data_IF_864588932443
#
_entry.id   IF_864588932443
#
_cell.length_a   1.000
_cell.length_b   1.000
_cell.length_c   1.000
_cell.angle_alpha   90.00
_cell.angle_beta   90.00
_cell.angle_gamma   90.00
#
_symmetry.space_group_name_H-M   'P 1'
#
loop_
_entity.id
_entity.type
_entity.pdbx_description
1 polymer ?
#
# COMPACT_ATOMS: atom_id res chain seq x y z
N UNK A 1 27.22 -1.94 -11.25
CA UNK A 1 28.01 -3.07 -11.02
C UNK A 1 27.51 -4.59 -11.74
N UNK A 2 28.53 -5.05 -11.93
CA UNK A 2 28.54 -6.63 -12.84
C UNK A 2 28.05 -7.03 -11.81
N UNK A 3 26.50 -7.38 -11.48
CA UNK A 3 25.44 -8.76 -10.25
C UNK A 3 25.20 -9.43 -11.00
N UNK A 4 25.26 -10.97 -10.96
CA UNK A 4 24.71 -11.78 -11.62
C UNK A 4 23.47 -11.47 -11.32
N UNK A 5 22.22 -11.99 -12.74
CA UNK A 5 20.86 -12.14 -12.48
C UNK A 5 20.29 -12.14 -11.61
N UNK A 6 19.55 -12.35 -10.50
CA UNK A 6 18.78 -12.93 -9.87
C UNK A 6 18.22 -14.02 -9.82
N UNK A 7 17.77 -14.78 -9.09
CA UNK A 7 17.34 -15.76 -9.56
C UNK A 7 15.61 -16.01 -9.72
N UNK A 8 14.79 -16.60 -10.30
CA UNK A 8 13.54 -16.38 -10.95
C UNK A 8 12.68 -16.06 -9.29
N UNK A 9 12.89 -17.15 -8.06
CA UNK A 9 12.59 -17.52 -7.13
C UNK A 9 12.77 -16.07 -6.66
N UNK A 10 13.61 -15.42 -6.40
CA UNK A 10 14.04 -14.07 -5.90
C UNK A 10 13.22 -13.04 -6.58
N UNK A 11 13.30 -12.45 -7.86
CA UNK A 11 12.52 -11.73 -8.48
C UNK A 11 10.71 -11.96 -8.19
N UNK A 12 10.51 -13.26 -8.01
CA UNK A 12 8.82 -13.73 -7.76
C UNK A 12 8.86 -12.65 -6.24
N UNK A 13 9.85 -13.25 -5.40
CA UNK A 13 9.96 -12.78 -4.01
C UNK A 13 9.53 -11.11 -3.54
N UNK A 14 10.53 -11.05 -4.75
CA UNK A 14 10.53 -9.23 -4.62
C UNK A 14 9.29 -8.49 -4.86
N UNK A 15 8.52 -9.08 -6.03
CA UNK A 15 7.16 -8.29 -6.79
C UNK A 15 5.91 -9.25 -5.33
N UNK A 16 6.45 -9.78 -4.55
CA UNK A 16 5.56 -10.31 -3.95
C UNK A 16 5.60 -9.93 -2.26
N UNK A 17 6.62 -8.51 -2.03
CA UNK A 17 7.09 -8.23 -0.68
C UNK A 17 7.55 -8.57 0.14
N UNK A 18 8.03 -10.26 0.07
CA UNK A 18 8.30 -11.10 1.15
C UNK A 18 9.82 -11.07 1.51
N UNK A 19 10.44 -10.72 0.69
CA UNK A 19 12.04 -10.83 0.60
C UNK A 19 12.35 -9.92 2.34
N UNK A 20 13.51 -10.24 2.48
CA UNK A 20 14.27 -9.32 3.71
C UNK A 20 14.78 -8.01 3.06
N UNK A 21 14.44 -6.84 3.71
CA UNK A 21 15.22 -5.89 3.56
C UNK A 21 16.32 -5.41 2.73
N UNK A 22 17.46 -6.32 2.95
CA UNK A 22 18.56 -6.17 2.20
C UNK A 22 18.68 -6.69 1.14
N UNK A 23 17.74 -7.61 1.11
CA UNK A 23 17.55 -8.86 -0.36
C UNK A 23 16.69 -7.84 -1.41
N UNK A 24 15.75 -7.34 -0.68
CA UNK A 24 15.01 -5.64 -1.33
C UNK A 24 15.67 -5.19 -2.25
N UNK A 25 16.52 -4.54 -1.38
CA UNK A 25 17.54 -3.39 -2.11
C UNK A 25 18.10 -3.67 -3.28
N UNK A 26 19.06 -4.89 -3.34
CA UNK A 26 20.09 -5.71 -4.10
C UNK A 26 19.12 -5.85 -5.13
N UNK A 27 17.96 -6.42 -5.04
CA UNK A 27 17.27 -6.70 -6.78
C UNK A 27 16.57 -5.62 -6.86
N UNK A 28 16.51 -4.21 -6.12
CA UNK A 28 15.69 -2.87 -6.50
C UNK A 28 17.04 -2.01 -7.60
N UNK A 29 18.39 -2.29 -7.15
CA UNK A 29 19.74 -1.69 -7.46
C UNK A 29 19.67 -2.58 -8.80
N UNK A 30 19.63 -3.56 -8.87
CA UNK A 30 20.13 -4.66 -10.09
C UNK A 30 18.54 -4.19 -10.94
N UNK A 31 17.50 -4.01 -10.80
CA UNK A 31 16.52 -4.19 -11.47
C UNK A 31 16.95 -2.02 -12.53
N UNK A 32 17.11 -1.84 -12.07
CA UNK A 32 17.47 -0.40 -12.24
C UNK A 32 18.85 -0.03 -14.05
N UNK A 33 19.34 -1.15 -13.40
CA UNK A 33 20.16 -1.61 -14.77
C UNK A 33 20.00 -2.76 -15.55
N UNK A 34 18.82 -3.40 -15.47
CA UNK A 34 19.12 -4.52 -16.10
C UNK A 34 17.65 -4.76 -16.82
N UNK A 35 17.59 -4.66 -18.17
CA UNK A 35 16.45 -4.66 -19.04
C UNK A 35 15.84 -6.15 -18.88
N UNK A 36 16.76 -7.25 -19.21
CA UNK A 36 16.09 -8.58 -19.53
C UNK A 36 14.82 -8.55 -17.99
N UNK A 37 15.72 -8.22 -16.57
CA UNK A 37 15.24 -8.78 -15.18
C UNK A 37 13.71 -7.74 -14.91
N UNK A 38 13.76 -6.20 -15.65
CA UNK A 38 12.74 -5.38 -15.75
C UNK A 38 11.73 -6.11 -16.85
N UNK A 39 11.75 -7.29 -17.83
CA UNK A 39 10.90 -8.12 -18.40
C UNK A 39 10.44 -9.11 -17.81
N UNK A 40 11.25 -9.25 -17.00
CA UNK A 40 10.49 -10.82 -16.33
C UNK A 40 9.65 -10.16 -15.43
N UNK A 41 9.97 -9.00 -14.74
CA UNK A 41 9.35 -8.78 -13.64
C UNK A 41 7.55 -8.10 -14.43
N UNK A 42 7.52 -7.90 -15.74
CA UNK A 42 6.70 -7.28 -16.16
C UNK A 42 5.55 -8.27 -16.59
N UNK A 43 6.15 -9.74 -16.43
CA UNK A 43 5.53 -11.30 -16.98
C UNK A 43 4.88 -11.75 -15.53
N UNK A 44 5.91 -11.19 -14.59
CA UNK A 44 5.36 -12.03 -13.21
C UNK A 44 4.47 -11.15 -12.70
N UNK A 45 4.30 -10.35 -12.98
CA UNK A 45 2.79 -9.11 -12.40
C UNK A 45 1.56 -9.85 -12.75
N UNK A 46 0.72 -9.78 -11.45
CA UNK A 46 -0.28 -11.10 -11.91
C UNK A 46 -1.36 -10.13 -12.76
N UNK A 47 -2.08 -11.26 -13.51
CA UNK A 47 -2.65 -10.78 -14.63
C UNK A 47 -3.90 -9.76 -14.05
N UNK A 48 -4.17 -8.84 -14.51
CA UNK A 48 -5.44 -8.31 -13.75
C UNK A 48 -6.60 -8.57 -13.53
N UNK A 49 -6.99 -9.25 -11.87
CA UNK A 49 -8.05 -9.83 -11.52
C UNK A 49 -9.05 -8.99 -11.61
N UNK A 50 -10.22 -9.29 -12.13
CA UNK A 50 -11.43 -8.51 -12.55
C UNK A 50 -12.19 -7.66 -11.27
N UNK A 51 -11.46 -8.67 -10.24
CA UNK A 51 -11.77 -7.93 -9.03
C UNK A 51 -11.31 -6.15 -8.19
N UNK A 52 -9.67 -6.48 -8.83
CA UNK A 52 -8.79 -5.12 -8.41
C UNK A 52 -9.36 -4.21 -9.48
N UNK A 53 -9.26 -4.81 -11.24
CA UNK A 53 -10.21 -3.72 -12.02
C UNK A 53 -11.67 -3.55 -11.62
N UNK A 54 -12.38 -3.72 -11.12
CA UNK A 54 -13.33 -3.30 -10.34
C UNK A 54 -13.22 -2.19 -9.08
N UNK A 55 -12.45 -2.36 -8.33
CA UNK A 55 -11.53 -2.17 -6.83
C UNK A 55 -10.91 -0.57 -7.76
N UNK A 56 -10.29 -0.74 -8.43
CA UNK A 56 -9.50 0.81 -9.11
C UNK A 56 -10.91 0.97 -10.16
N UNK A 57 -12.10 0.76 -10.12
CA UNK A 57 -12.82 1.65 -11.55
C UNK A 57 -13.45 2.45 -10.35
N UNK A 58 -13.21 3.98 -10.89
CA UNK A 58 -14.12 4.98 -9.95
C UNK A 58 -16.01 5.02 -9.99
N UNK A 59 -16.61 4.00 -9.16
CA UNK A 59 -17.56 3.18 -9.34
C UNK A 59 -19.41 3.91 -9.79
N UNK A 60 -18.64 5.33 -8.86
CA UNK A 60 -19.96 6.41 -8.94
C UNK A 60 -19.11 8.31 -9.18
N UNK A 61 -19.39 8.62 -9.97
CA UNK A 61 -19.70 10.25 -10.03
C UNK A 61 -19.78 10.89 -8.47
N UNK A 62 -18.22 11.32 -7.93
CA UNK A 62 -18.54 12.23 -6.82
C UNK A 62 -19.65 13.03 -6.91
N UNK A 63 -20.89 12.46 -5.52
CA UNK A 63 -21.66 13.98 -5.68
C UNK A 63 -21.83 15.19 -5.16
N UNK A 64 -20.23 15.25 -5.08
CA UNK A 64 -19.83 16.45 -4.13
C UNK A 64 -19.46 17.45 -5.34
N UNK A 65 -18.73 17.12 -6.27
CA UNK A 65 -17.75 17.37 -7.51
C UNK A 65 -18.06 18.62 -7.83
N UNK A 66 -19.88 18.70 -7.77
CA UNK A 66 -20.05 20.35 -8.04
C UNK A 66 -20.55 21.45 -7.14
N UNK A 67 -20.29 20.96 -5.71
CA UNK A 67 -20.27 21.91 -4.33
C UNK A 67 -18.99 22.88 -4.40
N UNK A 68 -19.24 24.38 -4.57
CA UNK A 68 -18.63 25.09 -4.39
C UNK A 68 -17.45 24.99 -3.55
N UNK A 69 -18.15 24.43 -1.98
CA UNK A 69 -16.62 24.17 -0.77
C UNK A 69 -15.85 22.83 -1.14
N UNK A 70 -16.55 22.48 -2.07
CA UNK A 70 -15.44 20.74 -2.31
C UNK A 70 -14.17 21.21 -3.38
N UNK A 71 -14.91 21.89 -4.46
CA UNK A 71 -13.99 22.67 -5.77
C UNK A 71 -12.93 23.48 -5.20
N UNK A 72 -13.17 24.49 -3.84
CA UNK A 72 -12.31 25.17 -3.35
C UNK A 72 -10.94 24.01 -2.22
N UNK A 73 -11.43 22.97 -1.89
CA UNK A 73 -10.48 22.77 -0.92
C UNK A 73 -9.88 21.74 -1.66
N UNK A 74 -10.58 21.33 -2.78
CA UNK A 74 -9.57 20.23 -3.88
C UNK A 74 -8.67 21.25 -4.57
N UNK A 75 -9.04 23.15 -5.10
CA UNK A 75 -8.47 23.64 -5.70
C UNK A 75 -6.56 24.02 -4.47
N UNK A 76 -7.37 23.95 -3.10
CA UNK A 76 -6.34 24.51 -1.95
C UNK A 76 -4.90 23.48 -1.92
N UNK A 77 -6.14 22.01 -1.92
CA UNK A 77 -4.80 21.37 -1.79
C UNK A 77 -3.84 21.12 -3.04
N UNK A 78 -4.16 21.00 -4.31
CA UNK A 78 -3.72 20.77 -5.86
C UNK A 78 -2.95 22.14 -5.82
N UNK A 79 -3.08 23.18 -5.03
CA UNK A 79 -2.44 24.27 -5.41
C UNK A 79 -1.24 25.17 -4.02
N UNK A 80 -1.01 23.60 -3.20
CA UNK A 80 -0.21 23.18 -2.31
C UNK A 80 -0.11 24.16 -1.13
N UNK A 81 -1.98 25.09 -0.78
CA UNK A 81 -1.82 26.11 0.28
C UNK A 81 -2.90 25.15 1.38
N UNK A 82 -2.65 23.96 2.01
CA UNK A 82 -2.97 23.37 3.07
C UNK A 82 -2.07 23.30 3.87
N UNK A 83 -2.67 23.66 5.19
CA UNK A 83 -1.86 23.78 6.90
C UNK A 83 -1.06 22.47 6.77
N UNK A 84 0.33 21.66 6.61
CA UNK A 84 0.46 20.27 7.23
C UNK A 84 -0.63 20.23 8.25
N UNK A 85 -1.12 19.09 7.87
CA UNK A 85 -2.05 18.64 8.99
C UNK A 85 -0.85 17.38 10.03
N UNK A 86 -0.03 17.90 10.95
CA UNK A 86 1.10 17.31 11.57
C UNK A 86 0.15 15.91 11.98
N UNK A 87 0.26 14.78 11.31
CA UNK A 87 -0.01 13.21 11.69
C UNK A 87 0.35 13.00 13.40
N UNK A 88 1.12 13.75 13.67
CA UNK A 88 1.81 13.29 15.10
C UNK A 88 0.53 13.52 15.95
N UNK A 89 -0.42 14.26 15.80
CA UNK A 89 -0.93 14.98 17.18
C UNK A 89 -1.79 14.06 17.40
N UNK A 90 -2.56 12.74 16.96
CA UNK A 90 -3.44 11.94 16.93
C UNK A 90 -3.43 10.64 18.45
N UNK A 91 -2.27 10.59 18.05
CA UNK A 91 -1.86 9.58 19.75
C UNK A 91 -1.52 10.54 20.84
N UNK A 92 -3.16 10.64 21.29
CA UNK A 92 -3.34 11.04 23.52
C UNK A 92 -4.58 9.95 23.33
N UNK A 93 -4.44 8.73 22.83
CA UNK A 93 -5.54 7.43 23.38
C UNK A 93 -5.06 7.36 24.47
N UNK A 94 -5.41 8.17 25.59
CA UNK A 94 -5.29 7.63 27.45
C UNK A 94 -5.92 6.41 27.34
N UNK A 95 -4.82 5.04 27.50
CA UNK A 95 -4.93 3.85 27.91
C UNK A 95 -5.76 3.85 28.79
N UNK A 96 -6.71 3.73 29.06
CA UNK A 96 -7.56 2.91 30.03
C UNK A 96 -8.09 1.76 30.34
N UNK A 97 -7.21 0.63 30.20
CA UNK A 97 -7.29 -0.45 30.35
C UNK A 97 -8.51 -0.97 31.48
N UNK A 98 -9.47 -0.53 30.78
CA UNK A 98 -10.67 -1.55 31.54
C UNK A 98 -10.90 -3.00 31.39
N UNK A 99 -10.62 -3.90 32.57
CA UNK A 99 -11.13 -4.95 32.57
C UNK A 99 -11.33 -6.20 31.10
N UNK A 100 -10.65 -7.22 31.39
CA UNK A 100 -10.82 -8.66 30.95
C UNK A 100 -12.52 -8.56 31.13
N UNK A 101 -13.33 -8.80 29.94
CA UNK A 101 -14.38 -9.35 29.79
C UNK A 101 -13.77 -11.54 29.77
N UNK A 102 -14.24 -11.40 31.33
CA UNK A 102 -14.37 -12.75 32.16
C UNK A 102 -15.41 -13.66 31.22
N UNK A 103 -15.39 -14.64 30.72
CA UNK A 103 -15.53 -15.36 29.42
C UNK A 103 -16.30 -16.63 30.72
N UNK A 104 -17.55 -17.13 30.88
CA UNK A 104 -17.80 -18.29 32.02
C UNK A 104 -17.84 -19.25 31.15
N UNK A 105 -16.58 -19.75 31.32
CA UNK A 105 -16.19 -21.51 31.76
C UNK A 105 -17.58 -22.71 31.99
N UNK A 106 -18.84 -22.68 31.18
CA UNK A 106 -19.89 -23.36 30.89
C UNK A 106 -20.46 -23.92 29.56
N UNK A 107 -19.70 -24.85 29.35
CA UNK A 107 -20.66 -25.75 28.05
C UNK A 107 -20.23 -26.86 28.80
N UNK A 108 -21.05 -27.49 29.49
CA UNK A 108 -21.56 -28.32 30.20
C UNK A 108 -21.83 -29.42 29.43
N UNK A 109 -21.07 -30.93 29.44
CA UNK A 109 -21.58 -32.67 28.96
C UNK A 109 -22.65 -32.69 28.97
#
# INVERSE_FOLDING_TARGET
MNIPCPAAEELSGYSLGILADDRSLLIDDHLEECGECQAAMETLAPAPDTLMEQLASPKHPDPYEAEPECRQLVASVAGGVYESFDRTSLVTGDGTNDAEADIPDDIGV
#
